data_IF_985185344512
#
_entry.id   IF_985185344512
#
_cell.length_a   1.000
_cell.length_b   1.000
_cell.length_c   1.000
_cell.angle_alpha   90.00
_cell.angle_beta   90.00
_cell.angle_gamma   90.00
#
_symmetry.space_group_name_H-M   'P 1'
#
loop_
_entity.id
_entity.type
_entity.pdbx_description
1 polymer ?
#
# COMPACT_ATOMS: atom_id res chain seq x y z
N UNK A 1 -7.74 -1.25 13.97
CA UNK A 1 -8.16 -0.21 13.30
C UNK A 1 -9.46 -0.58 12.61
N UNK A 2 -10.67 0.32 12.36
CA UNK A 2 -11.87 -0.19 11.16
C UNK A 2 -11.24 0.02 9.92
N UNK A 3 -12.17 -0.83 9.08
CA UNK A 3 -11.35 -1.42 7.69
C UNK A 3 -11.69 0.12 6.42
N UNK A 4 -10.14 0.33 5.73
CA UNK A 4 -10.15 1.78 5.07
C UNK A 4 -10.94 1.12 3.94
N UNK A 5 -11.33 2.20 2.74
CA UNK A 5 -12.56 2.21 1.94
C UNK A 5 -11.77 1.43 0.83
N UNK A 6 -10.32 1.68 0.33
CA UNK A 6 -9.70 1.25 -0.53
C UNK A 6 -8.97 -0.35 0.02
N UNK A 7 -9.23 -0.71 0.97
CA UNK A 7 -8.83 -2.48 1.41
C UNK A 7 -10.46 -3.12 0.90
N UNK A 8 -10.24 -3.87 -0.01
CA UNK A 8 -11.51 -4.63 -0.82
C UNK A 8 -11.37 -5.87 -0.38
N UNK A 9 -10.33 -7.14 0.25
CA UNK A 9 -9.71 -7.76 0.19
C UNK A 9 -10.21 -8.53 1.73
N UNK A 10 -11.49 -8.89 2.22
CA UNK A 10 -11.87 -9.01 3.61
C UNK A 10 -12.21 -10.59 3.92
N UNK A 11 -12.49 -11.42 4.75
CA UNK A 11 -12.31 -12.05 5.19
C UNK A 11 -14.25 -12.20 5.24
N UNK A 12 -14.87 -13.45 5.02
CA UNK A 12 -16.54 -13.69 5.23
C UNK A 12 -16.54 -14.39 6.65
N UNK A 13 -17.75 -14.76 6.96
CA UNK A 13 -18.13 -15.18 7.79
C UNK A 13 -17.80 -16.39 7.65
N UNK A 14 -17.30 -17.07 6.71
CA UNK A 14 -16.67 -18.76 6.37
C UNK A 14 -15.63 -18.72 6.26
N UNK A 15 -14.90 -17.92 6.67
CA UNK A 15 -13.63 -17.96 6.97
C UNK A 15 -12.68 -17.64 5.69
N UNK A 16 -13.74 -17.52 4.75
CA UNK A 16 -12.92 -17.39 2.85
C UNK A 16 -12.51 -16.16 2.73
N UNK A 17 -11.48 -15.84 2.20
CA UNK A 17 -10.87 -14.41 1.16
C UNK A 17 -11.50 -14.32 0.55
N UNK A 18 -12.73 -13.16 0.45
CA UNK A 18 -13.43 -13.17 -0.45
C UNK A 18 -13.18 -11.24 -1.31
N UNK A 19 -13.79 -10.86 -2.32
CA UNK A 19 -14.18 -9.51 -2.12
C UNK A 19 -15.50 -8.76 -2.02
N UNK A 20 -15.22 -7.74 -0.85
CA UNK A 20 -16.18 -6.88 -0.95
C UNK A 20 -16.48 -6.19 -1.81
N UNK A 21 -17.77 -6.19 -2.20
CA UNK A 21 -18.60 -5.77 -3.44
C UNK A 21 -19.47 -4.39 -2.80
N UNK A 22 -19.99 -4.40 -1.53
CA UNK A 22 -20.99 -3.42 -0.58
C UNK A 22 -19.74 -2.46 0.00
N UNK A 23 -19.59 -1.13 -0.23
CA UNK A 23 -19.05 -0.34 0.95
C UNK A 23 -20.11 -0.23 2.05
N UNK A 24 -19.44 -0.86 2.98
CA UNK A 24 -20.52 -0.62 4.48
C UNK A 24 -20.10 0.94 4.56
N UNK A 25 -20.96 1.85 4.41
CA UNK A 25 -21.32 3.60 5.16
C UNK A 25 -20.75 3.75 6.81
N UNK A 26 -20.94 2.90 7.41
CA UNK A 26 -20.70 3.11 9.04
C UNK A 26 -19.60 2.63 9.14
N UNK A 27 -18.65 1.69 8.49
CA UNK A 27 -17.31 1.23 8.76
C UNK A 27 -16.25 2.59 7.71
N UNK A 28 -16.88 2.71 7.20
CA UNK A 28 -15.71 4.07 6.48
C UNK A 28 -16.14 5.48 7.39
N UNK A 29 -16.91 5.77 8.06
CA UNK A 29 -17.12 6.86 9.34
C UNK A 29 -16.84 6.46 10.65
N UNK A 30 -16.60 5.35 10.99
CA UNK A 30 -15.78 4.80 11.60
C UNK A 30 -14.10 4.52 11.87
N UNK A 31 -14.14 4.23 10.21
CA UNK A 31 -12.10 4.35 10.04
C UNK A 31 -11.83 6.08 10.16
N UNK A 32 -12.41 6.99 9.39
CA UNK A 32 -12.25 8.34 9.44
C UNK A 32 -11.65 8.67 10.82
N UNK A 33 -13.25 8.93 12.10
CA UNK A 33 -13.17 9.11 13.23
C UNK A 33 -11.64 8.68 13.96
N UNK A 34 -11.80 6.89 13.55
CA UNK A 34 -10.67 6.44 14.21
C UNK A 34 -9.03 7.10 13.70
N UNK A 35 -9.00 6.79 12.75
CA UNK A 35 -8.03 7.59 11.99
C UNK A 35 -7.29 9.01 12.46
N UNK A 36 -8.25 10.04 12.64
CA UNK A 36 -8.40 11.03 13.10
C UNK A 36 -7.95 11.10 15.00
N UNK A 37 -8.33 10.25 15.54
CA UNK A 37 -7.26 10.13 16.69
C UNK A 37 -6.76 9.71 17.10
N UNK A 38 -5.89 8.84 15.99
CA UNK A 38 -4.73 8.01 15.80
C UNK A 38 -3.86 8.88 15.37
N UNK A 39 -4.35 9.74 14.53
CA UNK A 39 -3.04 10.87 13.90
C UNK A 39 -2.85 11.95 15.29
N UNK A 40 -3.96 11.94 16.23
CA UNK A 40 -3.61 12.92 17.44
C UNK A 40 -2.70 12.54 18.10
N UNK A 41 -3.09 11.04 18.36
CA UNK A 41 -2.07 9.90 18.97
C UNK A 41 -0.30 10.21 18.76
N UNK A 42 -0.68 10.26 17.47
CA UNK A 42 1.00 9.84 17.22
C UNK A 42 1.45 11.32 17.48
N UNK A 43 1.04 12.48 17.02
CA UNK A 43 1.69 14.24 17.23
C UNK A 43 1.33 14.06 18.58
N UNK A 44 1.40 13.65 19.78
CA UNK A 44 1.42 13.41 21.26
C UNK A 44 2.65 12.86 21.67
N UNK A 45 2.81 11.75 21.04
CA UNK A 45 4.33 10.65 21.16
C UNK A 45 4.23 9.69 19.94
N UNK A 46 5.01 10.03 18.96
CA UNK A 46 5.41 9.69 17.81
C UNK A 46 6.37 8.16 18.02
N UNK A 47 7.17 8.50 18.94
CA UNK A 47 7.73 7.79 19.16
C UNK A 47 7.13 6.31 20.11
N UNK A 48 6.37 6.76 21.33
CA UNK A 48 5.31 5.26 21.84
C UNK A 48 4.56 4.61 20.18
N UNK A 49 4.41 5.41 19.25
CA UNK A 49 3.33 4.84 18.29
C UNK A 49 4.38 4.13 17.36
N UNK A 50 5.04 4.66 17.08
CA UNK A 50 6.24 3.73 16.38
C UNK A 50 6.38 2.26 17.05
N UNK A 51 7.00 2.60 18.17
CA UNK A 51 7.30 1.22 19.22
C UNK A 51 6.26 0.42 19.04
N UNK A 52 4.70 0.50 19.32
CA UNK A 52 3.67 -0.47 19.61
C UNK A 52 3.24 -0.81 18.13
N UNK A 53 3.31 -0.54 17.30
CA UNK A 53 3.21 -0.75 15.91
C UNK A 53 4.30 -1.58 15.26
N UNK A 54 6.12 -1.42 15.88
CA UNK A 54 6.57 -2.37 15.39
C UNK A 54 6.72 -3.07 16.42
N UNK A 55 6.70 -3.45 17.71
CA UNK A 55 6.49 -4.79 18.60
C UNK A 55 5.41 -5.67 18.00
N UNK A 56 3.98 -5.03 17.38
CA UNK A 56 2.90 -5.78 16.99
C UNK A 56 3.38 -6.74 15.59
N UNK A 57 4.11 -6.21 15.06
CA UNK A 57 4.63 -6.42 13.37
C UNK A 57 5.35 -7.35 13.92
N UNK A 58 6.19 -7.45 14.91
CA UNK A 58 7.00 -8.43 14.87
C UNK A 58 6.65 -9.77 15.48
N UNK A 59 5.53 -9.73 16.18
CA UNK A 59 4.57 -10.46 16.80
C UNK A 59 3.70 -11.10 15.51
N UNK A 60 3.36 -10.32 14.73
CA UNK A 60 2.79 -11.28 13.03
C UNK A 60 4.09 -11.81 12.54
N UNK A 61 5.24 -11.62 12.65
CA UNK A 61 6.68 -12.17 11.36
C UNK A 61 6.89 -13.02 12.25
N UNK A 62 6.99 -13.38 13.85
CA UNK A 62 7.51 -14.30 14.29
C UNK A 62 6.41 -15.58 14.71
N UNK A 63 5.09 -15.07 13.93
CA UNK A 63 3.58 -16.48 14.09
C UNK A 63 3.33 -16.20 15.79
N UNK A 64 3.41 -15.66 16.81
CA UNK A 64 3.21 -15.79 17.94
C UNK A 64 1.72 -15.12 18.17
N UNK A 65 1.07 -14.03 17.36
CA UNK A 65 -0.09 -13.10 17.38
C UNK A 65 -0.41 -13.33 15.72
N UNK A 66 -0.21 -14.38 14.79
CA UNK A 66 -0.57 -13.96 13.41
C UNK A 66 -1.74 -14.52 13.27
N UNK A 67 -3.03 -13.51 12.61
CA UNK A 67 -4.21 -13.83 11.86
C UNK A 67 -4.28 -12.62 10.82
N UNK A 68 -4.76 -13.20 10.19
CA UNK A 68 -5.33 -11.91 9.14
C UNK A 68 -6.24 -10.56 9.91
N UNK A 69 -6.83 -10.67 10.98
CA UNK A 69 -7.58 -9.47 11.40
C UNK A 69 -6.40 -8.80 12.17
N UNK A 70 -5.35 -9.38 12.65
CA UNK A 70 -4.56 -8.68 13.46
C UNK A 70 -3.96 -7.94 12.85
N UNK A 71 -2.76 -8.78 11.56
CA UNK A 71 -2.37 -8.24 10.40
C UNK A 71 -2.95 -6.73 9.76
N UNK A 72 -4.36 -7.18 9.13
CA UNK A 72 -5.09 -6.41 8.62
C UNK A 72 -5.02 -4.90 9.39
N UNK A 73 -5.86 -5.03 10.86
CA UNK A 73 -6.02 -4.22 11.50
C UNK A 73 -4.55 -3.01 12.04
N UNK A 74 -3.82 -4.08 12.21
CA UNK A 74 -1.85 -3.42 12.27
C UNK A 74 -1.81 -2.37 10.86
N UNK A 75 -1.91 -3.20 9.97
CA UNK A 75 -1.59 -1.97 8.47
C UNK A 75 -2.34 -1.17 8.14
N UNK A 76 -3.41 -1.15 8.79
CA UNK A 76 -4.75 -0.52 8.27
C UNK A 76 -4.26 0.56 9.17
N UNK A 77 -3.84 0.37 10.71
CA UNK A 77 -3.35 1.71 11.59
C UNK A 77 -2.28 2.69 11.31
N UNK A 78 -1.28 1.68 10.31
CA UNK A 78 0.13 1.86 9.72
C UNK A 78 -0.12 2.88 8.69
N UNK A 79 -0.65 2.38 7.96
CA UNK A 79 -1.03 3.56 6.21
C UNK A 79 -2.11 4.53 6.81
N UNK A 80 -3.04 4.73 7.59
CA UNK A 80 -3.66 5.59 8.35
C UNK A 80 -3.06 6.92 9.14
N UNK A 81 -1.78 6.65 9.55
CA UNK A 81 -0.73 7.75 10.38
C UNK A 81 0.24 8.43 9.20
N UNK A 82 0.28 7.96 7.92
CA UNK A 82 1.01 8.40 6.87
C UNK A 82 1.00 9.77 7.21
N UNK A 83 2.51 10.43 7.36
CA UNK A 83 2.44 12.14 7.25
C UNK A 83 2.28 12.75 8.81
N UNK A 84 2.10 11.58 9.37
CA UNK A 84 2.03 12.87 11.03
C UNK A 84 3.57 12.38 11.37
N UNK A 85 4.76 12.01 11.34
CA UNK A 85 5.80 11.64 11.56
C UNK A 85 6.79 12.51 10.79
N UNK A 86 8.39 13.40 11.23
CA UNK A 86 9.16 13.75 10.53
C UNK A 86 9.62 12.59 9.67
N UNK A 87 9.70 13.01 8.39
CA UNK A 87 10.00 12.78 7.31
C UNK A 87 11.14 10.93 7.27
N UNK A 88 12.10 11.86 8.18
CA UNK A 88 13.39 10.78 8.28
C UNK A 88 12.95 9.90 9.21
N UNK A 89 12.03 9.85 9.98
CA UNK A 89 11.89 8.96 10.92
C UNK A 89 10.68 8.19 10.16
N UNK A 90 9.50 9.09 9.55
CA UNK A 90 8.65 8.30 8.44
C UNK A 90 9.46 7.02 7.37
N UNK A 91 10.34 7.65 6.94
CA UNK A 91 11.32 6.61 6.40
C UNK A 91 11.75 4.95 6.71
N UNK A 92 12.12 5.85 8.14
CA UNK A 92 12.88 4.50 8.78
C UNK A 92 12.04 3.27 8.93
N UNK A 93 10.33 3.85 9.54
CA UNK A 93 9.49 2.68 10.11
C UNK A 93 8.62 2.55 8.74
N UNK A 94 8.78 2.95 7.63
CA UNK A 94 8.26 1.96 6.38
C UNK A 94 8.89 1.21 5.87
N UNK A 95 10.43 1.35 5.80
CA UNK A 95 11.21 0.80 5.51
C UNK A 95 11.56 -0.72 6.12
N UNK A 96 11.23 -0.26 7.73
CA UNK A 96 10.90 -2.05 8.74
C UNK A 96 9.71 -2.87 7.90
N UNK A 97 8.58 -1.71 8.03
CA UNK A 97 7.43 -2.41 7.92
C UNK A 97 6.77 -3.00 6.85
N UNK A 98 7.66 -2.32 5.28
CA UNK A 98 7.79 -2.98 4.48
C UNK A 98 8.69 -4.61 3.86
N UNK A 99 9.80 -4.45 4.51
CA UNK A 99 10.61 -5.58 5.03
C UNK A 99 10.10 -6.85 5.60
N UNK A 100 9.67 -6.26 6.60
CA UNK A 100 9.04 -7.38 7.64
C UNK A 100 7.48 -7.74 6.62
N UNK A 101 6.89 -7.11 6.24
CA UNK A 101 5.30 -7.77 5.20
C UNK A 101 5.85 -8.50 4.20
N UNK A 102 7.17 -8.20 3.25
CA UNK A 102 7.54 -8.74 2.57
C UNK A 102 8.09 -10.01 2.56
N UNK A 103 9.06 -9.59 3.93
CA UNK A 103 9.34 -11.43 4.53
C UNK A 103 8.14 -12.16 5.45
N UNK A 104 7.45 -11.99 5.74
CA UNK A 104 5.96 -12.13 6.27
C UNK A 104 5.15 -12.93 4.44
N UNK A 105 5.43 -12.19 3.68
CA UNK A 105 4.74 -12.80 2.20
C UNK A 105 5.13 -13.91 2.26
N UNK A 106 6.82 -13.82 1.72
CA UNK A 106 7.41 -15.19 1.22
C UNK A 106 7.33 -16.24 2.46
N UNK A 107 7.26 -16.25 3.65
CA UNK A 107 7.39 -17.05 4.05
C UNK A 107 6.05 -17.60 4.67
N UNK A 108 4.35 -16.91 4.34
CA UNK A 108 3.35 -17.50 4.20
C UNK A 108 2.86 -18.63 3.43
N UNK A 109 2.22 -19.67 2.95
CA UNK A 109 1.87 -20.24 2.03
C UNK A 109 0.50 -20.07 1.76
N UNK A 110 -0.41 -20.40 0.73
CA UNK A 110 -1.37 -20.35 0.48
C UNK A 110 -2.14 -19.02 -0.29
N UNK A 111 -2.96 -19.30 -1.18
CA UNK A 111 -3.28 -18.08 -1.88
C UNK A 111 -4.14 -17.29 -1.01
N UNK A 112 -4.53 -17.06 0.01
CA UNK A 112 -5.60 -17.12 0.97
C UNK A 112 -4.46 -15.64 1.81
N UNK A 113 -3.67 -16.42 2.67
CA UNK A 113 -2.44 -15.52 2.90
C UNK A 113 -1.79 -14.96 2.02
N UNK A 114 -1.53 -15.00 0.97
CA UNK A 114 -0.73 -14.05 -0.09
C UNK A 114 -1.59 -12.91 -0.19
N UNK A 115 -2.76 -13.11 -0.64
CA UNK A 115 -3.80 -12.18 -0.81
C UNK A 115 -3.69 -11.14 0.28
N UNK A 116 -3.67 -11.85 1.81
CA UNK A 116 -4.26 -10.96 3.06
C UNK A 116 -2.86 -9.86 2.63
N UNK A 117 -1.71 -10.39 2.62
CA UNK A 117 -0.63 -10.37 3.05
C UNK A 117 -0.32 -8.64 1.99
N UNK A 118 -0.79 -9.33 0.75
CA UNK A 118 -0.44 -8.41 -0.55
C UNK A 118 -1.31 -7.37 -0.58
N UNK A 119 -2.40 -7.23 0.03
CA UNK A 119 -3.75 -5.91 0.11
C UNK A 119 -3.16 -5.40 1.34
N UNK A 120 -2.28 -5.80 2.21
CA UNK A 120 -2.08 -4.80 2.87
C UNK A 120 -0.50 -4.15 2.88
N UNK A 121 -0.02 -4.80 1.85
CA UNK A 121 1.51 -3.87 1.45
C UNK A 121 1.04 -2.64 0.43
N UNK A 122 0.00 -3.33 -0.32
CA UNK A 122 -0.61 -2.53 -1.29
C UNK A 122 -0.77 -1.28 -0.58
N UNK A 123 -1.49 -1.38 0.49
CA UNK A 123 -2.29 -0.43 0.96
C UNK A 123 -1.11 0.75 1.87
N UNK A 124 -0.38 -0.02 2.32
CA UNK A 124 0.86 1.19 2.92
C UNK A 124 1.50 1.45 1.62
N UNK A 125 1.95 0.82 1.22
CA UNK A 125 2.96 1.26 -0.25
C UNK A 125 2.27 1.85 -1.55
N UNK A 126 1.31 2.10 -2.05
CA UNK A 126 1.16 2.49 -3.56
C UNK A 126 0.96 3.72 -3.64
N UNK A 127 0.37 4.32 -2.54
CA UNK A 127 -0.08 6.10 -2.69
C UNK A 127 1.37 6.63 -2.05
N UNK A 128 2.04 6.40 -1.25
CA UNK A 128 3.33 6.57 -0.95
C UNK A 128 4.45 6.40 -1.95
N UNK A 129 4.48 5.09 -3.08
CA UNK A 129 5.28 5.64 -4.07
C UNK A 129 4.70 6.61 -5.17
N UNK A 130 3.83 6.77 -5.27
CA UNK A 130 3.46 8.14 -6.37
C UNK A 130 4.10 9.72 -5.52
N UNK A 131 3.51 9.68 -3.86
CA UNK A 131 4.55 10.19 -3.23
C UNK A 131 6.40 10.95 -3.44
N UNK A 132 6.82 9.87 -3.27
CA UNK A 132 8.22 9.63 -3.45
C UNK A 132 8.76 9.93 -4.91
N UNK A 133 7.77 9.74 -6.14
CA UNK A 133 8.15 10.28 -7.29
C UNK A 133 7.96 11.76 -7.48
N UNK A 134 7.48 12.43 -6.33
CA UNK A 134 8.02 14.09 -6.25
C UNK A 134 8.67 14.06 -5.43
N UNK A 135 9.59 13.27 -4.83
CA UNK A 135 10.63 13.61 -4.18
C UNK A 135 11.68 14.36 -4.44
N UNK A 136 12.88 15.41 -3.99
CA UNK A 136 13.67 16.23 -4.34
C UNK A 136 14.87 15.22 -4.95
N UNK A 137 15.39 13.82 -4.00
CA UNK A 137 16.36 13.03 -3.96
C UNK A 137 16.49 12.64 -5.42
N UNK A 138 16.97 12.31 -6.40
CA UNK A 138 16.55 11.78 -7.66
C UNK A 138 16.83 10.14 -7.57
N UNK A 139 17.44 9.81 -6.50
CA UNK A 139 18.03 8.21 -6.18
C UNK A 139 16.34 7.81 -5.37
N UNK A 140 15.38 8.72 -4.31
CA UNK A 140 14.22 7.68 -4.23
C UNK A 140 13.45 7.83 -5.12
N UNK A 141 13.24 8.93 -5.90
CA UNK A 141 12.11 8.95 -7.37
C UNK A 141 12.51 7.78 -8.09
N UNK A 142 13.84 7.24 -8.28
CA UNK A 142 14.26 6.17 -8.76
C UNK A 142 13.57 4.94 -8.48
N UNK A 143 13.70 4.88 -7.49
CA UNK A 143 13.59 3.90 -6.52
C UNK A 143 11.87 3.69 -6.44
N UNK A 144 11.30 4.46 -6.32
CA UNK A 144 10.28 4.55 -6.19
C UNK A 144 9.27 3.97 -7.62
N UNK A 145 10.01 4.71 -8.73
CA UNK A 145 9.83 4.10 -10.27
C UNK A 145 10.14 2.86 -10.61
N UNK A 146 11.28 2.00 -9.80
CA UNK A 146 11.22 0.53 -9.80
C UNK A 146 10.79 -0.01 -8.95
N UNK A 147 10.85 0.54 -7.90
CA UNK A 147 9.51 -0.56 -7.15
C UNK A 147 8.12 -0.45 -7.62
N UNK A 148 7.74 0.15 -8.37
CA UNK A 148 6.36 0.51 -9.21
C UNK A 148 6.09 -0.21 -10.21
N UNK A 149 7.69 -0.51 -10.73
CA UNK A 149 7.52 -0.97 -12.24
C UNK A 149 7.47 -2.87 -11.84
N UNK A 150 8.09 -2.65 -10.41
CA UNK A 150 7.97 -4.35 -9.77
C UNK A 150 6.54 -5.01 -9.45
N UNK A 151 6.38 -4.12 -9.00
CA UNK A 151 4.79 -4.31 -8.54
C UNK A 151 3.97 -4.50 -9.99
N UNK A 152 3.89 -3.29 -10.53
CA UNK A 152 3.32 -3.57 -12.10
C UNK A 152 3.60 -4.93 -12.72
N UNK A 153 4.41 -5.00 -12.72
CA UNK A 153 5.16 -6.02 -13.87
C UNK A 153 4.18 -7.39 -13.03
N UNK A 154 4.36 -7.73 -11.69
CA UNK A 154 3.80 -8.85 -10.59
C UNK A 154 2.49 -8.97 -10.92
N UNK A 155 1.55 -7.81 -10.88
CA UNK A 155 0.22 -7.04 -10.96
C UNK A 155 -0.27 -7.02 -12.20
N UNK A 156 0.48 -7.06 -13.02
CA UNK A 156 -0.18 -6.15 -14.20
C UNK A 156 -1.31 -6.46 -14.67
N UNK A 157 -2.35 -7.43 -14.18
CA UNK A 157 -3.69 -7.88 -14.82
C UNK A 157 -4.39 -6.94 -14.08
N UNK A 158 -4.46 -7.03 -12.94
CA UNK A 158 -5.01 -5.87 -12.01
C UNK A 158 -5.19 -4.38 -12.00
N UNK A 159 -4.19 -4.24 -13.21
CA UNK A 159 -4.25 -2.85 -13.56
C UNK A 159 -4.87 -2.62 -14.75
N UNK A 160 -5.24 -3.68 -16.25
CA UNK A 160 -6.11 -2.91 -17.07
C UNK A 160 -7.14 -3.63 -16.92
N UNK A 161 -7.71 -4.63 -15.64
CA UNK A 161 -8.59 -4.89 -15.94
C UNK A 161 -9.42 -3.93 -15.10
N UNK A 162 -11.24 -3.48 -15.40
CA UNK A 162 -11.87 -2.25 -14.46
C UNK A 162 -11.81 -3.29 -13.25
N UNK A 163 -11.63 -2.38 -11.91
CA UNK A 163 -11.64 -2.90 -10.88
C UNK A 163 -12.64 -2.67 -10.51
N UNK A 164 -13.33 -3.86 -9.71
CA UNK A 164 -15.28 -3.94 -9.47
C UNK A 164 -15.21 -2.48 -8.28
N UNK A 165 -15.66 -1.44 -8.77
CA UNK A 165 -16.23 0.04 -8.18
C UNK A 165 -15.49 1.15 -8.89
N UNK A 166 -14.44 0.66 -9.43
CA UNK A 166 -13.83 1.75 -10.04
C UNK A 166 -14.78 2.10 -11.56
N UNK A 167 -14.38 3.38 -11.81
CA UNK A 167 -15.43 4.00 -13.20
C UNK A 167 -14.59 3.19 -14.15
N UNK A 168 -13.56 3.45 -14.26
CA UNK A 168 -11.99 2.88 -14.90
C UNK A 168 -10.87 1.99 -14.53
N UNK A 169 -10.48 1.25 -15.46
CA UNK A 169 -9.44 0.31 -14.85
C UNK A 169 -8.33 1.58 -14.20
N UNK A 170 -7.57 0.91 -13.32
CA UNK A 170 -6.19 1.46 -12.65
C UNK A 170 -5.61 2.26 -14.04
N UNK A 171 -5.13 1.21 -14.62
CA UNK A 171 -4.63 1.89 -15.91
C UNK A 171 -4.76 3.07 -16.03
N UNK A 172 -6.17 3.28 -16.32
CA UNK A 172 -6.66 4.63 -16.89
C UNK A 172 -6.45 5.36 -16.14
N UNK A 173 -7.05 5.50 -15.00
CA UNK A 173 -6.86 6.76 -13.99
C UNK A 173 -5.44 6.97 -13.65
N UNK A 174 -4.75 6.21 -13.52
CA UNK A 174 -3.24 6.10 -13.44
C UNK A 174 -2.56 7.25 -14.77
N UNK A 175 -2.83 6.81 -16.21
CA UNK A 175 -3.09 7.22 -17.61
C UNK A 175 -3.52 9.20 -17.38
N UNK A 176 -4.57 9.09 -16.66
CA UNK A 176 -5.04 10.25 -16.52
C UNK A 176 -4.62 11.51 -15.89
N UNK A 177 -3.82 11.10 -14.56
CA UNK A 177 -3.05 11.68 -13.55
C UNK A 177 -1.19 11.51 -14.12
N UNK A 178 -1.23 10.85 -14.88
CA UNK A 178 0.40 10.61 -15.11
C UNK A 178 1.21 11.91 -15.31
N UNK A 179 0.75 13.27 -15.79
CA UNK A 179 1.30 13.77 -15.63
C UNK A 179 1.55 14.52 -14.15
N UNK A 180 0.70 14.41 -13.90
CA UNK A 180 0.73 14.43 -12.49
C UNK A 180 1.72 14.07 -11.25
N UNK A 181 1.67 12.70 -11.82
CA UNK A 181 2.33 11.74 -11.13
C UNK A 181 4.23 11.55 -11.65
N UNK A 182 4.44 11.75 -12.83
CA UNK A 182 5.79 12.30 -13.17
C UNK A 182 6.10 13.46 -13.32
N UNK A 183 5.82 14.71 -12.94
CA UNK A 183 6.02 15.82 -12.99
C UNK A 183 6.95 16.15 -12.60
N UNK A 184 7.76 15.70 -11.41
CA UNK A 184 9.24 15.98 -10.70
C UNK A 184 10.14 14.85 -11.05
N UNK A 185 9.63 14.03 -11.99
CA UNK A 185 10.70 13.30 -12.35
C UNK A 185 11.53 13.54 -13.34
N UNK A 186 13.19 13.36 -13.40
CA UNK A 186 14.02 14.05 -14.51
C UNK A 186 13.67 13.54 -15.93
N UNK A 187 13.70 13.96 -16.83
CA UNK A 187 13.61 13.23 -18.20
C UNK A 187 14.66 12.50 -18.12
N UNK A 188 16.15 12.65 -17.86
CA UNK A 188 17.45 11.84 -17.50
C UNK A 188 17.47 10.64 -16.49
N UNK A 189 16.34 10.53 -15.83
CA UNK A 189 16.50 9.38 -15.09
C UNK A 189 16.10 7.94 -16.01
N UNK A 190 16.37 6.91 -16.17
CA UNK A 190 15.97 6.09 -16.77
C UNK A 190 14.87 5.31 -16.33
N UNK A 191 14.39 5.61 -14.93
CA UNK A 191 13.05 5.17 -14.43
C UNK A 191 12.03 5.93 -14.62
N UNK A 192 12.04 7.09 -15.02
CA UNK A 192 11.29 7.96 -15.30
C UNK A 192 11.02 7.21 -16.90
N UNK A 193 11.90 7.14 -17.78
CA UNK A 193 11.15 6.66 -18.83
C UNK A 193 10.98 5.40 -19.29
N UNK A 194 11.71 4.67 -18.08
CA UNK A 194 10.89 3.04 -18.51
C UNK A 194 9.69 3.05 -17.47
N UNK A 195 9.21 4.05 -16.60
CA UNK A 195 7.78 4.48 -15.72
C UNK A 195 6.69 5.00 -16.88
N UNK A 196 7.33 5.73 -18.05
CA UNK A 196 6.58 6.50 -18.98
C UNK A 196 6.35 5.43 -20.26
N UNK A 197 7.55 4.94 -20.80
CA UNK A 197 7.66 4.19 -22.03
C UNK A 197 6.83 2.86 -21.76
N UNK A 198 7.68 2.16 -20.55
CA UNK A 198 7.49 0.69 -20.67
C UNK A 198 5.87 0.66 -19.89
N UNK A 199 6.00 1.29 -18.55
CA UNK A 199 4.97 0.49 -17.48
C UNK A 199 3.61 0.46 -18.50
N UNK A 200 2.77 1.02 -18.90
CA UNK A 200 1.66 1.08 -18.93
C UNK A 200 1.42 0.41 -20.28
N UNK A 201 2.41 0.38 -21.14
CA UNK A 201 2.30 -0.50 -22.54
C UNK A 201 2.49 -1.90 -22.38
N UNK A 202 3.44 -2.29 -21.74
CA UNK A 202 3.82 -3.89 -21.18
C UNK A 202 2.44 -4.18 -20.01
N UNK A 203 2.31 -3.22 -19.28
CA UNK A 203 0.93 -3.75 -18.17
C UNK A 203 -0.20 -4.01 -19.47
N UNK A 204 -0.29 -3.27 -20.77
CA UNK A 204 -1.33 -3.25 -21.60
C UNK A 204 -1.45 -4.49 -22.50
N UNK A 205 -0.11 -4.39 -22.75
CA UNK A 205 0.13 -5.71 -24.24
C UNK A 205 0.25 -7.29 -23.50
N UNK A 206 0.75 -7.17 -22.44
CA UNK A 206 1.00 -9.05 -21.81
C UNK A 206 -0.35 -8.86 -20.99
N UNK A 207 -1.49 -8.36 -20.96
CA UNK A 207 -2.28 -8.52 -19.88
C UNK A 207 -3.74 -8.94 -21.41
N UNK A 208 -3.28 -8.64 -22.53
CA UNK A 208 -4.32 -9.06 -23.17
C UNK A 208 -3.99 -10.65 -24.34
#
# INVERSE_FOLDING_TARGET
>A
MAKPEEVLVVENDQGEVVREIVKDTDSITLYKNMRECLVYLTHLDCKDTEQKMTDKLASQVNGSEFSWKNLNTLCWAVGSISGTMVEEDEKRFLVLVIRDLLGLCEQKRGKDNKAVIASNIMYVVINKLFEFMHETHEGVQDMACDTFIKIAMKCKRHFVIMQVGEQTPFIDEMLKNLSGIICDLAPSQNSAKRFVMFCPHAIILEAS
#
